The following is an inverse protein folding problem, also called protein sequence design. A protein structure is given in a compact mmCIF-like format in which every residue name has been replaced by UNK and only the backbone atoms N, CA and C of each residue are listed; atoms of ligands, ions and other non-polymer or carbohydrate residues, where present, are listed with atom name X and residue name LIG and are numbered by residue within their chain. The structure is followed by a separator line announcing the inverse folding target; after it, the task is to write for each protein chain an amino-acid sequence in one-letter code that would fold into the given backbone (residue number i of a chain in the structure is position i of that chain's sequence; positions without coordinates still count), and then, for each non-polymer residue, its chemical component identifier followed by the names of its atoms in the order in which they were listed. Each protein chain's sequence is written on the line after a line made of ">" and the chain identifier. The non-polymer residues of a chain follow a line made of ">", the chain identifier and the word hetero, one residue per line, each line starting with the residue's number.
data_IF_478191544970
#
_entry.id   IF_478191544970
#
_cell.length_a   1.000
_cell.length_b   1.000
_cell.length_c   1.000
_cell.angle_alpha   90.00
_cell.angle_beta   90.00
_cell.angle_gamma   90.00
#
_symmetry.space_group_name_H-M   'P 1'
#
loop_
_entity.id
_entity.type
_entity.pdbx_description
1 polymer ?
#
# COMPACT_ATOMS: atom_id res chain seq x y z
N UNK A 1 23.62 -2.08 -32.99
CA UNK A 1 24.63 -3.00 -32.25
C UNK A 1 23.36 -3.04 -31.06
N UNK A 2 22.66 -4.52 -30.69
CA UNK A 2 20.97 -5.03 -30.15
C UNK A 2 21.46 -4.47 -29.03
N UNK A 3 20.71 -4.04 -28.08
CA UNK A 3 20.73 -3.58 -26.45
C UNK A 3 20.70 -5.12 -25.70
N UNK A 4 20.57 -6.29 -26.40
CA UNK A 4 21.53 -7.51 -25.68
C UNK A 4 22.79 -7.41 -26.11
N UNK A 5 23.62 -7.22 -26.52
CA UNK A 5 25.22 -7.34 -26.81
C UNK A 5 25.38 -6.04 -25.73
N UNK A 6 24.78 -5.08 -25.60
CA UNK A 6 25.17 -4.27 -24.17
C UNK A 6 25.41 -4.60 -23.35
N UNK A 7 24.17 -5.10 -23.03
CA UNK A 7 23.52 -5.91 -21.46
C UNK A 7 24.50 -6.92 -20.96
N UNK A 8 25.21 -7.77 -22.28
CA UNK A 8 25.90 -9.30 -21.66
C UNK A 8 26.83 -9.03 -22.06
N UNK A 9 27.68 -7.72 -22.85
CA UNK A 9 28.75 -7.12 -22.32
C UNK A 9 29.24 -6.37 -21.18
N UNK A 10 28.29 -6.04 -20.71
CA UNK A 10 27.95 -5.49 -19.13
C UNK A 10 28.04 -6.40 -17.88
N UNK A 11 27.54 -7.64 -18.25
CA UNK A 11 27.73 -8.64 -17.53
C UNK A 11 28.71 -9.97 -17.20
N UNK A 12 29.28 -9.72 -18.22
CA UNK A 12 30.61 -10.34 -18.71
C UNK A 12 32.46 -10.49 -18.12
N UNK A 13 32.14 -9.79 -17.53
CA UNK A 13 33.42 -9.02 -16.93
C UNK A 13 33.87 -9.45 -14.99
N UNK A 14 32.60 -9.47 -14.40
CA UNK A 14 33.14 -9.06 -13.52
C UNK A 14 32.97 -10.17 -12.29
N UNK A 15 34.14 -10.94 -12.33
CA UNK A 15 34.14 -12.41 -11.41
C UNK A 15 34.58 -11.58 -10.31
N UNK A 16 34.45 -10.16 -9.70
CA UNK A 16 35.43 -9.92 -8.77
C UNK A 16 34.87 -8.51 -8.49
N UNK A 17 33.37 -8.18 -8.57
CA UNK A 17 33.17 -6.84 -7.83
C UNK A 17 33.47 -6.46 -6.33
N UNK A 18 34.73 -5.42 -6.52
CA UNK A 18 35.22 -4.38 -5.58
C UNK A 18 33.95 -3.72 -5.24
N UNK A 19 33.28 -3.09 -4.06
CA UNK A 19 32.41 -3.01 -3.15
C UNK A 19 32.44 -1.53 -3.78
N UNK A 20 31.99 -1.14 -4.46
CA UNK A 20 31.81 0.35 -4.82
C UNK A 20 31.28 1.56 -3.62
N UNK A 21 32.37 2.06 -3.64
CA UNK A 21 32.23 3.17 -2.56
C UNK A 21 31.70 4.46 -2.89
N UNK A 22 31.41 4.74 -4.13
CA UNK A 22 30.30 5.47 -4.52
C UNK A 22 28.83 4.96 -4.86
N UNK A 23 28.09 5.79 -4.73
CA UNK A 23 27.10 5.16 -5.18
C UNK A 23 26.38 5.11 -6.53
N UNK A 24 27.30 4.02 -7.12
CA UNK A 24 27.05 3.76 -8.53
C UNK A 24 26.99 4.77 -9.79
N UNK A 25 27.26 3.92 -10.85
CA UNK A 25 26.79 4.45 -12.18
C UNK A 25 25.56 4.59 -12.63
N UNK A 26 24.49 4.45 -11.48
CA UNK A 26 22.85 3.75 -11.67
C UNK A 26 22.54 5.73 -11.30
N UNK A 27 23.10 6.56 -10.43
CA UNK A 27 22.64 7.62 -10.19
C UNK A 27 23.08 8.89 -11.56
N UNK A 28 23.79 8.61 -12.24
CA UNK A 28 24.39 9.53 -13.72
C UNK A 28 23.48 8.86 -14.82
N UNK A 29 22.88 7.99 -14.70
CA UNK A 29 21.96 7.76 -16.01
C UNK A 29 20.45 8.29 -15.60
N UNK A 30 20.00 8.51 -17.33
CA UNK A 30 18.96 9.19 -17.34
C UNK A 30 18.06 8.45 -16.69
N UNK A 31 16.39 9.43 -17.17
CA UNK A 31 15.14 8.85 -15.64
C UNK A 31 14.72 7.55 -16.98
N UNK A 32 14.73 7.95 -17.85
CA UNK A 32 14.41 7.06 -19.06
C UNK A 32 15.03 5.39 -19.30
N UNK A 33 16.34 5.72 -19.25
CA UNK A 33 16.83 4.08 -18.66
C UNK A 33 16.93 3.69 -17.77
N UNK A 34 16.56 4.58 -15.85
CA UNK A 34 16.14 3.73 -15.20
C UNK A 34 14.59 3.49 -15.50
N UNK A 35 14.11 3.95 -15.66
CA UNK A 35 13.07 3.45 -16.03
C UNK A 35 12.69 2.23 -16.86
N UNK A 36 13.68 1.54 -17.77
CA UNK A 36 13.72 0.59 -18.40
C UNK A 36 14.81 -0.70 -17.67
N UNK A 37 15.37 0.05 -16.94
CA UNK A 37 16.34 -0.94 -16.26
C UNK A 37 15.49 -1.57 -14.54
N UNK A 38 14.89 -0.37 -13.95
CA UNK A 38 13.98 -0.74 -13.25
C UNK A 38 12.95 -2.20 -13.62
N UNK A 39 12.07 -1.25 -14.76
CA UNK A 39 11.12 -2.49 -15.52
C UNK A 39 11.86 -3.96 -15.47
N UNK A 40 12.80 -4.30 -15.35
CA UNK A 40 13.41 -5.60 -15.64
C UNK A 40 13.68 -5.84 -14.71
N UNK A 41 13.61 -5.45 -12.99
CA UNK A 41 13.84 -5.72 -11.93
C UNK A 41 12.63 -6.41 -11.28
N UNK A 42 12.58 -7.50 -10.22
CA UNK A 42 11.75 -7.82 -9.30
C UNK A 42 11.86 -6.92 -8.32
N UNK A 43 10.53 -7.00 -7.32
CA UNK A 43 10.86 -6.28 -6.34
C UNK A 43 11.13 -6.33 -5.20
N UNK A 44 12.27 -7.06 -5.15
CA UNK A 44 12.88 -7.98 -4.16
C UNK A 44 14.32 -6.54 -4.79
N UNK A 45 15.19 -7.10 -5.80
CA UNK A 45 16.01 -6.02 -6.13
C UNK A 45 16.03 -4.64 -6.00
N UNK A 46 14.25 -4.36 -6.97
CA UNK A 46 14.06 -2.59 -6.92
C UNK A 46 13.97 -2.12 -5.04
N UNK A 47 13.85 -2.97 -4.36
CA UNK A 47 13.73 -1.98 -3.08
C UNK A 47 14.90 -2.00 -2.36
N UNK A 48 15.92 -3.23 -3.10
CA UNK A 48 17.37 -2.79 -2.47
C UNK A 48 18.15 -1.54 -3.40
N UNK A 49 17.95 -1.52 -4.07
CA UNK A 49 18.04 -0.65 -5.11
C UNK A 49 17.89 0.83 -4.28
N UNK A 50 16.33 1.14 -3.79
CA UNK A 50 15.76 1.71 -2.94
C UNK A 50 16.23 2.56 -2.01
N UNK A 51 17.44 1.46 -1.03
CA UNK A 51 17.70 1.88 0.52
C UNK A 51 19.37 1.68 -0.43
N UNK A 52 20.00 2.39 -1.70
CA UNK A 52 21.37 3.01 -1.14
C UNK A 52 21.74 3.78 -1.36
N UNK A 53 21.14 4.70 -1.89
CA UNK A 53 20.80 6.27 -1.76
C UNK A 53 19.61 6.99 -1.09
N UNK A 54 20.22 8.08 -0.72
CA UNK A 54 18.89 9.12 -0.65
C UNK A 54 18.43 9.60 -2.27
N UNK A 55 19.28 9.33 -3.11
CA UNK A 55 18.84 9.71 -5.24
C UNK A 55 17.85 8.40 -5.51
N UNK A 56 18.73 7.34 -5.21
CA UNK A 56 18.35 5.85 -5.53
C UNK A 56 16.83 5.75 -4.88
N UNK A 57 16.38 6.17 -4.19
CA UNK A 57 15.41 6.52 -3.03
C UNK A 57 14.34 7.21 -3.70
N UNK A 58 14.59 8.23 -4.23
CA UNK A 58 13.58 9.38 -5.14
C UNK A 58 13.46 8.67 -6.53
N UNK A 59 14.50 8.48 -7.11
CA UNK A 59 14.45 7.76 -8.23
C UNK A 59 13.46 6.34 -8.26
N UNK A 60 13.38 5.36 -7.14
CA UNK A 60 12.63 4.33 -7.18
C UNK A 60 10.66 4.79 -6.91
N UNK A 61 11.01 5.81 -6.02
CA UNK A 61 9.80 6.40 -5.57
C UNK A 61 8.76 7.01 -7.05
N UNK A 62 9.53 7.73 -7.15
CA UNK A 62 9.28 8.16 -8.68
C UNK A 62 8.77 7.56 -9.86
N UNK A 63 9.39 6.12 -10.14
CA UNK A 63 9.11 5.31 -10.97
C UNK A 63 7.50 4.06 -10.46
N UNK A 64 8.14 3.99 -9.10
CA UNK A 64 6.84 3.51 -8.24
C UNK A 64 5.28 4.38 -8.35
N UNK A 65 5.56 6.07 -8.59
CA UNK A 65 4.34 6.70 -8.40
C UNK A 65 3.62 6.11 -9.64
N UNK A 66 3.65 5.88 -10.48
CA UNK A 66 2.88 5.35 -11.98
C UNK A 66 2.11 4.48 -11.61
N UNK A 67 0.52 4.25 -11.70
CA UNK A 67 -0.07 3.23 -11.63
C UNK A 67 0.38 1.89 -12.26
N UNK A 68 0.70 1.85 -13.27
CA UNK A 68 1.30 0.36 -14.30
C UNK A 68 2.14 0.24 -14.01
N UNK A 69 3.35 0.63 -13.21
CA UNK A 69 5.02 -0.15 -12.99
C UNK A 69 4.12 -0.51 -11.36
N UNK A 70 3.27 0.68 -10.71
CA UNK A 70 2.79 -0.27 -9.34
C UNK A 70 2.30 -1.06 -9.10
N UNK A 71 1.15 -1.61 -10.14
CA UNK A 71 0.33 -3.10 -10.64
C UNK A 71 1.61 -4.25 -10.64
N UNK A 72 2.57 -3.74 -11.65
CA UNK A 72 3.48 -4.71 -11.74
C UNK A 72 4.51 -5.73 -10.48
N UNK A 73 4.53 -4.62 -9.31
CA UNK A 73 5.48 -4.52 -8.29
C UNK A 73 4.54 -4.34 -7.14
N UNK A 74 3.33 -4.63 -7.45
CA UNK A 74 2.44 -4.72 -6.27
C UNK A 74 2.41 -4.27 -5.06
N UNK A 75 2.80 -2.26 -5.45
CA UNK A 75 3.78 -1.55 -4.48
C UNK A 75 3.46 -0.11 -5.26
N UNK A 76 2.81 0.73 -4.48
CA UNK A 76 2.85 2.19 -5.01
C UNK A 76 3.35 3.21 -3.62
N UNK A 77 4.22 3.97 -4.72
CA UNK A 77 4.56 5.11 -3.79
C UNK A 77 3.51 6.26 -3.58
N UNK A 78 2.65 6.59 -2.50
CA UNK A 78 2.27 8.06 -2.63
C UNK A 78 2.89 9.19 -2.10
N UNK A 79 2.56 10.24 -2.61
CA UNK A 79 3.03 11.61 -2.00
C UNK A 79 2.08 12.02 -0.68
N UNK A 80 2.40 12.75 0.28
CA UNK A 80 1.59 13.22 1.27
C UNK A 80 -0.03 13.68 0.69
N UNK A 81 -0.64 12.88 1.39
CA UNK A 81 -2.13 13.12 0.56
C UNK A 81 -2.86 12.91 1.67
N UNK A 82 -4.18 13.45 1.41
CA UNK A 82 -5.35 12.40 2.40
C UNK A 82 -6.14 11.87 1.95
N UNK A 83 -6.13 10.65 2.42
CA UNK A 83 -7.05 9.28 1.99
C UNK A 83 -8.29 8.48 3.23
N UNK A 84 -8.27 8.14 2.25
CA UNK A 84 -9.99 7.20 3.17
C UNK A 84 -9.48 6.22 3.34
N UNK A 85 -9.71 5.64 4.84
CA UNK A 85 -8.97 4.47 5.57
C UNK A 85 -10.28 3.69 5.88
N UNK A 86 -10.57 2.67 5.64
CA UNK A 86 -11.81 1.88 6.06
C UNK A 86 -10.97 0.59 6.63
N UNK A 87 -11.32 0.58 7.76
CA UNK A 87 -11.37 -0.43 8.60
C UNK A 87 -12.18 -2.11 8.81
N UNK A 88 -11.95 -2.33 9.73
CA UNK A 88 -12.78 -4.03 9.68
C UNK A 88 -14.09 -3.80 10.12
N UNK A 89 -14.89 -4.43 10.17
CA UNK A 89 -16.44 -5.07 10.49
C UNK A 89 -16.62 -4.83 11.66
N UNK A 90 -17.09 -3.71 12.39
CA UNK A 90 -17.65 -3.29 13.48
C UNK A 90 -19.60 -3.76 14.22
N UNK A 91 -19.21 -4.86 15.00
CA UNK A 91 -20.97 -5.32 15.09
C UNK A 91 -21.69 -4.08 15.93
N UNK A 92 -23.09 -4.13 15.13
CA UNK A 92 -24.38 -3.54 15.24
C UNK A 92 -25.31 -4.01 16.03
N UNK A 93 -25.31 -5.49 16.23
CA UNK A 93 -26.08 -6.33 17.00
C UNK A 93 -25.28 -6.97 18.37
N UNK A 94 -25.82 -6.96 19.36
CA UNK A 94 -25.17 -8.01 20.55
C UNK A 94 -26.13 -9.02 21.16
N UNK A 95 -25.54 -9.82 21.05
CA UNK A 95 -26.22 -11.77 20.76
C UNK A 95 -25.93 -11.81 22.20
N UNK A 96 -27.37 -12.51 22.99
CA UNK A 96 -27.23 -12.75 24.39
C UNK A 96 -27.88 -14.26 24.03
N UNK A 97 -27.72 -14.59 25.54
CA UNK A 97 -28.04 -16.41 25.72
C UNK A 97 -29.51 -16.58 25.63
N UNK A 98 -29.99 -15.80 25.32
CA UNK A 98 -31.95 -16.13 25.12
C UNK A 98 -32.12 -15.24 23.68
N UNK A 99 -30.89 -14.79 23.32
CA UNK A 99 -31.76 -13.22 22.81
C UNK A 99 -30.72 -13.75 21.39
N UNK A 100 -31.47 -14.93 20.51
CA UNK A 100 -31.03 -15.51 19.22
C UNK A 100 -30.70 -14.39 17.85
N UNK A 101 -32.38 -13.64 18.01
CA UNK A 101 -32.06 -12.72 17.03
C UNK A 101 -30.56 -11.42 17.52
N UNK A 102 -30.47 -11.54 18.20
CA UNK A 102 -29.97 -10.01 18.29
C UNK A 102 -30.16 -9.11 19.14
N UNK A 103 -29.61 -8.10 19.78
CA UNK A 103 -30.42 -6.18 19.70
C UNK A 103 -29.96 -5.63 19.31
N UNK A 104 -30.29 -4.63 18.74
CA UNK A 104 -29.89 -3.75 17.93
C UNK A 104 -28.68 -2.60 18.98
N UNK A 105 -27.53 -2.68 18.49
CA UNK A 105 -26.12 -1.89 19.50
C UNK A 105 -25.84 -0.99 18.55
N UNK A 106 -25.67 0.37 18.76
CA UNK A 106 -25.08 1.26 18.09
C UNK A 106 -23.53 1.18 18.81
N UNK A 107 -22.62 1.04 18.16
CA UNK A 107 -21.11 0.52 18.37
C UNK A 107 -20.21 1.28 19.18
N UNK A 108 -20.02 1.23 20.26
CA UNK A 108 -18.65 2.04 20.70
C UNK A 108 -17.94 2.98 20.07
N UNK A 109 -17.06 4.33 20.39
CA UNK A 109 -16.43 4.61 20.04
C UNK A 109 -14.93 3.64 19.63
N UNK A 110 -14.67 2.93 21.00
CA UNK A 110 -13.74 1.94 21.43
C UNK A 110 -13.79 0.74 20.51
N UNK A 111 -15.13 0.71 20.20
CA UNK A 111 -15.37 -0.56 19.15
C UNK A 111 -14.25 -0.22 17.40
N UNK A 112 -15.09 1.02 17.18
CA UNK A 112 -15.14 2.01 16.15
C UNK A 112 -13.41 1.72 15.85
N UNK A 113 -12.71 2.64 16.96
CA UNK A 113 -11.27 1.96 16.56
C UNK A 113 -10.33 1.37 17.03
N UNK A 114 -10.97 0.09 17.55
CA UNK A 114 -10.12 -1.10 17.59
C UNK A 114 -10.45 -1.89 15.79
N UNK A 115 -11.50 -1.46 14.99
CA UNK A 115 -11.32 -1.80 13.86
C UNK A 115 -10.49 -1.00 12.46
N UNK A 116 -9.66 -0.20 13.57
CA UNK A 116 -8.09 0.73 12.65
C UNK A 116 -7.07 -0.10 13.07
N UNK A 117 -6.95 -1.06 13.96
CA UNK A 117 -5.59 -1.30 14.53
C UNK A 117 -4.79 -2.90 13.72
N UNK A 118 -5.39 -3.77 13.20
CA UNK A 118 -4.93 -4.49 12.65
C UNK A 118 -5.43 -4.49 11.20
N UNK A 119 -5.87 -4.33 10.40
CA UNK A 119 -5.91 -3.86 8.87
C UNK A 119 -7.13 -2.51 8.75
N UNK A 120 -6.48 -1.70 7.22
CA UNK A 120 -6.84 -0.88 7.50
C UNK A 120 -6.74 -1.06 5.37
N UNK A 121 -8.21 -1.08 5.13
CA UNK A 121 -7.98 -0.48 3.07
C UNK A 121 -8.00 0.50 2.98
N UNK A 122 -7.28 1.28 2.35
CA UNK A 122 -6.71 2.92 1.78
C UNK A 122 -7.45 2.98 0.34
N UNK A 123 -8.51 4.44 0.73
CA UNK A 123 -8.99 4.73 -0.55
C UNK A 123 -8.66 6.35 -1.15
N UNK A 124 -8.57 6.04 -2.46
CA UNK A 124 -8.24 7.93 -2.56
C UNK A 124 -9.56 8.88 -3.22
N UNK A 125 -10.82 7.89 -2.96
CA UNK A 125 -11.94 8.80 -3.06
C UNK A 125 -12.80 8.39 -2.11
N UNK A 126 -14.19 8.95 -1.80
CA UNK A 126 -14.78 8.98 -0.74
C UNK A 126 -16.01 7.61 -1.69
N UNK A 127 -16.03 7.75 -2.45
CA UNK A 127 -16.91 7.29 -3.80
C UNK A 127 -16.55 5.61 -3.31
N UNK A 128 -15.33 5.30 -3.52
CA UNK A 128 -15.05 3.89 -3.56
C UNK A 128 -14.85 3.11 -2.27
N UNK A 129 -14.56 4.02 -1.40
CA UNK A 129 -14.60 3.68 0.33
C UNK A 129 -15.97 3.58 0.77
N UNK A 130 -17.11 4.18 -0.15
CA UNK A 130 -18.59 4.00 -0.12
C UNK A 130 -18.76 2.77 -0.07
N UNK A 131 -18.57 2.51 -1.60
CA UNK A 131 -18.67 1.40 -2.63
C UNK A 131 -18.31 -0.09 -1.69
N UNK A 132 -16.88 0.19 -0.94
CA UNK A 132 -16.44 -1.05 -0.39
C UNK A 132 -17.28 -1.50 1.05
N UNK A 133 -17.11 -0.48 1.78
CA UNK A 133 -18.45 -0.71 3.18
C UNK A 133 -19.63 -0.94 2.86
N UNK A 134 -20.02 -0.64 1.51
CA UNK A 134 -21.54 -1.66 1.26
C UNK A 134 -21.57 -3.09 1.11
N UNK A 135 -20.63 -3.44 0.14
CA UNK A 135 -20.02 -4.75 -0.35
C UNK A 135 -19.70 -5.50 0.86
N UNK A 136 -18.97 -4.84 1.91
CA UNK A 136 -18.21 -5.71 3.07
C UNK A 136 -19.19 -5.36 4.31
N UNK A 137 -20.71 -4.65 4.17
CA UNK A 137 -21.97 -4.59 5.10
C UNK A 137 -22.30 -5.84 5.15
N UNK A 138 -22.77 -6.71 6.28
CA UNK A 138 -23.57 -7.78 6.57
C UNK A 138 -24.63 -7.55 7.20
N UNK A 139 -26.02 -8.01 6.77
CA UNK A 139 -26.71 -8.07 7.43
C UNK A 139 -27.36 -9.64 7.66
N UNK A 140 -28.24 -9.53 8.98
CA UNK A 140 -28.81 -11.02 9.05
C UNK A 140 -29.56 -11.34 7.79
N UNK A 141 -30.35 -12.63 7.99
CA UNK A 141 -31.25 -13.38 7.36
C UNK A 141 -32.74 -12.68 6.91
N UNK A 142 -32.73 -11.93 8.55
CA UNK A 142 -34.16 -10.77 8.25
C UNK A 142 -33.65 -9.02 7.53
N UNK A 143 -32.77 -9.07 6.77
CA UNK A 143 -32.03 -8.08 6.23
C UNK A 143 -32.02 -6.84 7.30
N UNK A 144 -31.76 -7.32 8.71
CA UNK A 144 -31.11 -5.73 9.81
C UNK A 144 -29.46 -6.52 9.85
N UNK A 145 -29.22 -4.51 9.95
CA UNK A 145 -27.85 -4.84 9.77
C UNK A 145 -26.92 -5.27 10.92
N UNK A 146 -26.14 -6.22 10.24
CA UNK A 146 -25.53 -7.05 11.71
C UNK A 146 -23.75 -6.49 12.11
N UNK A 147 -23.52 -6.19 10.57
CA UNK A 147 -21.95 -5.30 10.71
C UNK A 147 -21.69 -4.43 9.61
N UNK A 148 -20.64 -3.57 10.02
CA UNK A 148 -20.55 -2.88 8.73
C UNK A 148 -19.27 -2.28 9.17
N UNK A 149 -17.99 -2.06 7.74
CA UNK A 149 -17.32 -1.10 8.11
C UNK A 149 -17.21 0.44 8.50
N UNK A 150 -16.32 0.74 9.05
CA UNK A 150 -16.10 2.39 9.17
C UNK A 150 -15.07 3.12 8.48
N UNK A 151 -15.01 4.03 7.97
CA UNK A 151 -14.35 4.83 7.50
C UNK A 151 -13.55 6.39 8.61
N UNK A 152 -12.84 6.73 8.24
CA UNK A 152 -11.50 7.38 8.44
C UNK A 152 -11.33 8.47 7.76
N UNK A 153 -10.84 10.10 7.67
CA UNK A 153 -9.39 10.68 6.97
C UNK A 153 -8.27 10.11 8.25
N UNK A 154 -7.66 9.64 6.85
CA UNK A 154 -6.04 9.48 7.29
C UNK A 154 -5.12 10.22 6.24
N UNK A 155 -3.96 10.91 6.99
CA UNK A 155 -2.73 11.43 6.13
C UNK A 155 -1.65 10.66 6.12
N UNK A 156 -1.01 10.81 5.23
CA UNK A 156 0.08 9.35 5.10
C UNK A 156 1.52 10.63 5.79
N UNK A 157 1.82 10.17 6.55
CA UNK A 157 2.96 10.44 7.46
C UNK A 157 4.59 10.81 6.61
N UNK A 158 5.44 9.99 5.93
CA UNK A 158 6.46 10.52 5.24
C UNK A 158 6.21 10.64 4.28
N UNK A 159 7.18 11.73 3.26
CA UNK A 159 6.87 11.22 1.68
C UNK A 159 8.18 10.06 1.73
N UNK A 160 7.57 9.23 0.36
CA UNK A 160 7.96 8.21 0.33
C UNK A 160 8.21 7.06 1.34
N UNK A 161 6.38 6.83 1.19
CA UNK A 161 6.03 5.73 1.47
C UNK A 161 5.40 4.92 0.40
N UNK A 162 6.06 3.46 1.06
CA UNK A 162 5.44 2.56 0.07
C UNK A 162 4.21 1.76 0.60
N UNK A 163 2.97 1.82 -0.29
CA UNK A 163 2.07 1.16 0.01
C UNK A 163 1.95 -0.07 -0.69
N UNK A 164 1.08 -1.42 0.00
CA UNK A 164 0.95 -2.59 -0.76
C UNK A 164 -0.72 -2.40 -1.54
N UNK A 165 -0.60 -2.29 -2.78
CA UNK A 165 -1.61 -2.92 -3.36
C UNK A 165 -2.24 -4.19 -3.20
N UNK A 166 -3.36 -3.81 -3.34
CA UNK A 166 -4.76 -5.00 -3.25
C UNK A 166 -5.18 -5.39 -4.31
N UNK A 167 -5.56 -5.96 -4.77
CA UNK A 167 -7.24 -6.34 -5.75
C UNK A 167 -7.66 -5.03 -5.77
N UNK A 168 -7.98 -4.51 -7.47
CA UNK A 168 -8.56 -3.16 -8.13
C UNK A 168 -7.96 -2.14 -7.65
N UNK A 169 -6.51 -1.76 -7.56
CA UNK A 169 -5.57 -0.63 -6.90
C UNK A 169 -6.20 -0.15 -5.46
N UNK A 170 -6.91 -0.80 -4.90
CA UNK A 170 -7.06 -0.37 -3.45
C UNK A 170 -5.58 -0.57 -2.57
N UNK A 171 -5.33 0.32 -1.73
CA UNK A 171 -4.52 -0.17 -1.04
C UNK A 171 -4.55 -0.75 0.47
N UNK A 172 -3.63 -1.81 0.99
CA UNK A 172 -3.75 -2.43 2.42
C UNK A 172 -2.29 -2.05 2.98
N UNK A 173 -2.67 -1.85 4.67
CA UNK A 173 -2.10 -1.55 5.34
C UNK A 173 -2.16 -2.27 6.84
N UNK A 174 -1.31 -3.14 7.11
CA UNK A 174 -1.70 -3.75 8.53
C UNK A 174 -0.96 -4.05 9.68
N UNK A 175 -1.19 -3.65 10.68
CA UNK A 175 -0.56 -3.72 12.26
C UNK A 175 0.36 -2.51 12.44
N UNK A 176 1.50 -2.77 12.59
CA UNK A 176 2.27 -1.98 12.75
C UNK A 176 2.72 -1.06 12.08
N UNK A 177 2.19 -1.44 10.44
CA UNK A 177 2.51 -0.12 9.58
C UNK A 177 1.27 0.78 9.82
N UNK A 178 0.56 0.67 10.29
CA UNK A 178 -0.54 1.26 10.39
C UNK A 178 -0.01 2.97 11.10
N UNK A 179 0.25 2.92 12.39
CA UNK A 179 0.68 3.86 12.91
C UNK A 179 1.58 4.20 12.38
N UNK A 180 2.74 3.75 11.37
CA UNK A 180 3.88 4.08 11.12
C UNK A 180 3.77 5.24 10.22
N UNK A 181 2.69 4.45 9.21
CA UNK A 181 2.23 5.38 7.65
C UNK A 181 1.50 6.65 7.72
N UNK A 182 0.59 6.20 8.91
CA UNK A 182 -0.39 6.89 8.56
C UNK A 182 -0.60 7.78 10.08
N UNK A 183 -1.18 8.92 9.81
CA UNK A 183 -1.80 9.95 10.95
C UNK A 183 -3.35 9.79 10.54
N UNK A 184 -4.59 9.68 11.85
CA UNK A 184 -5.23 9.42 12.11
C UNK A 184 -5.94 11.41 12.39
N UNK A 185 -7.10 11.42 11.58
CA UNK A 185 -7.37 12.83 11.75
C UNK A 185 -8.77 12.90 12.80
#
# INVERSE_FOLDING_TARGET
>A
MKLKELVMALFSKNNSIAKVENNGYLSLLPPELLKIIFSHLDSKSLLKVRGLSKEHLEKVHQFLSHLETAKKFGLISLDPQDLIAVGENVMHRKYGISDIYGKPKEPSASEIQKSFTHKVTLFKTNADANTHIKKRTQYTEWDALESKPHQTTVTVKNPNTLFRMAENSTLSVRDEEITAKLTFK
#
